data_IF_765243144724
#
_entry.id   IF_765243144724
#
_cell.length_a   1.000
_cell.length_b   1.000
_cell.length_c   1.000
_cell.angle_alpha   90.00
_cell.angle_beta   90.00
_cell.angle_gamma   90.00
#
_symmetry.space_group_name_H-M   'P 1'
#
loop_
_entity.id
_entity.type
_entity.pdbx_description
1 polymer ?
#
# COMPACT_ATOMS: atom_id res chain seq x y z
N UNK A 1 15.28 -19.50 -13.14
CA UNK A 1 14.30 -20.60 -12.63
C UNK A 1 13.26 -20.41 -13.20
N UNK A 2 12.60 -21.44 -12.93
CA UNK A 2 11.32 -22.03 -13.78
C UNK A 2 9.99 -21.28 -13.53
N UNK A 3 9.45 -20.57 -14.45
CA UNK A 3 8.44 -19.85 -14.07
C UNK A 3 7.27 -20.54 -13.64
N UNK A 4 6.62 -19.95 -12.39
CA UNK A 4 4.92 -20.63 -12.47
C UNK A 4 3.68 -21.04 -13.19
N UNK A 5 4.04 -22.54 -13.47
CA UNK A 5 3.20 -23.39 -14.41
C UNK A 5 1.68 -22.89 -13.96
N UNK A 6 0.54 -23.01 -14.63
CA UNK A 6 -0.32 -23.91 -13.85
C UNK A 6 -0.13 -25.31 -13.41
N UNK A 7 -0.35 -25.77 -12.32
CA UNK A 7 -0.01 -27.26 -12.01
C UNK A 7 -2.17 -27.52 -12.18
N UNK A 8 -1.99 -28.07 -13.43
CA UNK A 8 -3.55 -28.36 -13.42
C UNK A 8 -3.93 -29.59 -12.13
N UNK A 9 -3.52 -29.79 -11.56
CA UNK A 9 -4.11 -31.00 -10.02
C UNK A 9 -3.95 -30.01 -9.22
N UNK A 10 -3.80 -28.94 -8.89
CA UNK A 10 -3.56 -27.87 -7.69
C UNK A 10 -5.43 -27.11 -8.01
N UNK A 11 -5.66 -27.34 -6.22
CA UNK A 11 -7.34 -26.89 -6.02
C UNK A 11 -7.08 -26.18 -5.14
N UNK A 12 -7.79 -24.68 -5.95
CA UNK A 12 -7.82 -23.29 -5.15
C UNK A 12 -8.90 -22.80 -4.54
N UNK A 13 -9.28 -21.89 -3.71
CA UNK A 13 -10.38 -21.73 -3.06
C UNK A 13 -10.50 -20.20 -2.42
N UNK A 14 -11.30 -19.27 -2.15
CA UNK A 14 -11.25 -17.80 -1.74
C UNK A 14 -11.87 -18.06 -0.65
N UNK A 15 -11.18 -17.49 0.70
CA UNK A 15 -11.44 -16.81 1.95
C UNK A 15 -11.90 -15.33 1.91
N UNK A 16 -12.95 -15.31 2.68
CA UNK A 16 -13.47 -13.89 2.92
C UNK A 16 -13.31 -14.12 4.19
N UNK A 17 -12.49 -13.00 4.61
CA UNK A 17 -12.10 -11.92 6.20
C UNK A 17 -12.99 -10.87 6.86
N UNK A 18 -13.90 -11.04 7.72
CA UNK A 18 -14.96 -9.88 7.82
C UNK A 18 -13.91 -8.73 9.12
N UNK A 19 -13.11 -9.46 9.59
CA UNK A 19 -12.22 -8.71 10.39
C UNK A 19 -11.14 -8.73 9.94
N UNK A 20 -9.96 -7.55 10.49
CA UNK A 20 -8.32 -7.91 9.90
C UNK A 20 -7.86 -8.44 11.23
N UNK A 21 -8.21 -9.22 12.47
CA UNK A 21 -8.06 -9.89 13.51
C UNK A 21 -8.03 -11.65 12.08
N UNK A 22 -8.93 -11.97 12.28
CA UNK A 22 -9.14 -12.79 11.05
C UNK A 22 -8.44 -13.06 10.13
N UNK A 23 -8.36 -12.24 9.19
CA UNK A 23 -7.41 -11.99 8.20
C UNK A 23 -5.81 -12.44 8.58
N UNK A 24 -5.49 -11.29 9.54
CA UNK A 24 -3.75 -11.34 9.96
C UNK A 24 -3.88 -12.84 10.67
N UNK A 25 -4.56 -13.51 11.03
CA UNK A 25 -4.39 -14.77 12.02
C UNK A 25 -4.05 -15.80 10.85
N UNK A 26 -4.63 -15.49 9.59
CA UNK A 26 -4.47 -16.65 8.48
C UNK A 26 -3.23 -16.04 7.69
N UNK A 27 -2.64 -14.79 7.68
CA UNK A 27 -1.89 -14.33 6.12
C UNK A 27 -0.77 -13.71 7.26
N UNK A 28 -0.81 -13.62 8.48
CA UNK A 28 0.88 -12.57 8.86
C UNK A 28 2.02 -13.32 9.06
N UNK A 29 1.98 -14.81 8.62
CA UNK A 29 3.66 -15.34 8.59
C UNK A 29 3.94 -15.22 6.96
N UNK A 30 2.98 -15.06 6.21
CA UNK A 30 3.33 -15.02 4.72
C UNK A 30 3.51 -13.12 4.33
N UNK A 31 2.47 -12.41 4.86
CA UNK A 31 2.58 -11.21 4.53
C UNK A 31 4.04 -10.75 5.70
N UNK A 32 4.13 -11.25 6.70
CA UNK A 32 5.98 -10.42 7.10
C UNK A 32 7.19 -11.06 6.53
N UNK A 33 6.82 -12.25 5.93
CA UNK A 33 7.97 -12.58 5.14
C UNK A 33 8.22 -12.16 3.76
N UNK A 34 7.58 -11.14 3.25
CA UNK A 34 7.13 -10.58 2.15
C UNK A 34 6.57 -8.80 2.66
N UNK A 35 7.08 -8.67 3.91
CA UNK A 35 6.50 -7.14 4.52
C UNK A 35 6.92 -5.64 3.64
N UNK A 36 7.99 -5.33 2.70
CA UNK A 36 8.45 -4.38 2.36
C UNK A 36 7.53 -4.67 1.37
N UNK A 37 6.76 -5.23 -0.15
CA UNK A 37 5.68 -5.75 -0.90
C UNK A 37 4.59 -5.66 0.08
N UNK A 38 4.11 -6.47 0.94
CA UNK A 38 3.01 -6.23 1.46
C UNK A 38 1.84 -5.63 2.30
N UNK A 39 3.46 -4.09 2.26
CA UNK A 39 2.78 -3.00 3.24
C UNK A 39 1.41 -2.56 2.85
N UNK A 40 1.01 -2.56 1.67
CA UNK A 40 0.07 -1.86 1.53
C UNK A 40 -1.51 -3.05 1.81
N UNK A 41 -1.50 -4.19 1.75
CA UNK A 41 -2.56 -4.71 2.49
C UNK A 41 -2.41 -5.29 3.98
N UNK A 42 -1.17 -5.08 4.19
CA UNK A 42 -0.55 -5.62 6.10
C UNK A 42 -0.83 -4.40 6.57
N UNK A 43 -0.24 -3.12 6.47
CA UNK A 43 0.02 -1.83 7.23
C UNK A 43 -1.96 -1.46 7.21
N UNK A 44 -2.75 -1.35 6.82
CA UNK A 44 -4.10 -1.15 6.37
C UNK A 44 -5.23 -2.08 7.75
N UNK A 45 -4.70 -3.42 7.71
CA UNK A 45 -5.08 -4.40 8.66
C UNK A 45 -4.64 -4.57 10.17
N UNK A 46 -3.29 -3.68 10.25
CA UNK A 46 -3.14 -3.61 11.13
C UNK A 46 -3.08 -2.18 11.76
N UNK A 47 -3.83 -1.35 11.32
CA UNK A 47 -4.54 -0.24 11.75
C UNK A 47 -5.68 -0.59 12.33
N UNK A 48 -6.13 -1.74 12.19
CA UNK A 48 -7.61 -1.57 12.43
C UNK A 48 -7.95 -2.87 13.75
N UNK A 49 -6.60 -3.47 13.90
CA UNK A 49 -6.70 -4.46 15.37
C UNK A 49 -6.09 -3.91 16.41
N UNK A 50 -5.76 -2.47 16.04
CA UNK A 50 -5.32 -1.67 17.66
C UNK A 50 -4.19 -2.47 17.92
N UNK A 51 -3.47 -1.64 18.86
CA UNK A 51 -2.34 -1.85 20.47
C UNK A 51 -1.09 -2.80 19.68
N UNK A 52 -0.19 -2.62 20.14
CA UNK A 52 0.86 -3.35 20.38
C UNK A 52 0.51 -4.87 20.57
N UNK A 53 -0.39 -4.89 21.68
CA UNK A 53 -0.70 -6.33 22.31
C UNK A 53 -1.05 -7.64 21.38
N UNK A 54 -1.90 -7.17 20.26
CA UNK A 54 -2.32 -7.85 19.24
C UNK A 54 -1.15 -8.22 18.55
N UNK A 55 -0.39 -7.36 18.21
CA UNK A 55 1.18 -7.79 17.52
C UNK A 55 1.90 -9.41 17.94
N UNK A 56 2.49 -9.64 18.82
CA UNK A 56 2.71 -10.51 19.58
C UNK A 56 2.36 -12.15 19.23
N UNK A 57 0.96 -12.05 19.35
CA UNK A 57 0.20 -13.18 19.17
C UNK A 57 0.50 -13.81 17.37
N UNK A 58 0.16 -12.44 16.64
CA UNK A 58 0.70 -13.10 15.47
C UNK A 58 2.00 -13.27 15.14
N UNK A 59 3.27 -12.39 15.46
CA UNK A 59 4.19 -12.76 15.41
C UNK A 59 5.00 -14.08 16.03
N UNK A 60 4.16 -14.66 17.16
CA UNK A 60 4.33 -16.15 17.13
C UNK A 60 3.58 -17.31 16.53
N UNK A 61 2.86 -17.00 15.75
CA UNK A 61 2.05 -17.65 14.77
C UNK A 61 3.48 -18.01 13.55
N UNK A 62 3.23 -20.09 13.19
CA UNK A 62 3.68 -20.54 12.75
C UNK A 62 3.33 -20.74 11.65
N UNK A 63 3.58 -21.11 10.01
CA UNK A 63 2.77 -22.08 8.87
C UNK A 63 1.65 -23.48 9.20
N UNK A 64 2.68 -24.10 9.97
CA UNK A 64 1.64 -25.09 10.84
C UNK A 64 0.56 -24.72 11.84
N UNK A 65 0.86 -23.29 12.51
CA UNK A 65 -0.49 -23.04 13.16
C UNK A 65 -1.90 -22.38 11.91
N UNK A 66 -0.91 -21.74 11.13
CA UNK A 66 -2.13 -21.55 9.96
C UNK A 66 -2.87 -23.02 8.93
N UNK A 67 -1.40 -23.67 9.31
CA UNK A 67 -2.45 -24.94 8.58
C UNK A 67 -3.32 -25.46 9.63
N UNK A 68 -2.86 -25.87 10.85
CA UNK A 68 -4.12 -26.26 11.81
C UNK A 68 -5.89 -25.41 12.06
N UNK A 69 -5.71 -23.89 11.56
CA UNK A 69 -6.58 -23.33 11.48
C UNK A 69 -7.41 -24.11 10.02
N UNK A 70 -6.01 -24.53 8.93
CA UNK A 70 -7.61 -24.91 8.07
C UNK A 70 -8.04 -26.10 7.74
N UNK A 71 -7.52 -27.06 8.77
CA UNK A 71 -7.88 -28.00 9.08
C UNK A 71 -9.53 -28.43 9.85
N UNK A 72 -9.46 -27.15 11.01
CA UNK A 72 -10.84 -27.07 11.57
C UNK A 72 -11.58 -25.77 11.35
N UNK A 73 -11.47 -25.86 9.81
CA UNK A 73 -12.11 -24.45 9.09
C UNK A 73 -13.34 -24.86 8.77
N UNK A 74 -14.76 -23.84 9.30
CA UNK A 74 -16.41 -24.11 8.87
C UNK A 74 -15.98 -23.81 7.23
N UNK A 75 -16.96 -24.68 6.85
CA UNK A 75 -17.58 -24.57 5.29
C UNK A 75 -18.14 -23.33 4.92
N UNK A 76 -18.76 -22.73 5.88
CA UNK A 76 -19.85 -21.55 5.80
C UNK A 76 -18.47 -20.31 5.37
N UNK A 77 -17.29 -20.54 5.55
CA UNK A 77 -16.46 -19.43 5.31
C UNK A 77 -15.98 -19.29 3.86
N UNK A 78 -16.39 -20.14 2.95
CA UNK A 78 -16.11 -20.49 1.65
C UNK A 78 -17.52 -19.30 1.07
N UNK A 79 -18.37 -19.47 1.63
CA UNK A 79 -19.73 -18.56 1.09
C UNK A 79 -19.69 -17.45 1.27
N UNK A 80 -19.94 -16.47 -0.27
CA UNK A 80 -19.57 -15.61 0.51
C UNK A 80 -20.86 -14.45 0.67
N UNK A 81 -20.10 -13.48 1.25
CA UNK A 81 -21.66 -12.61 2.17
C UNK A 81 -20.78 -11.16 1.99
N UNK A 82 -22.56 -10.35 1.57
CA UNK A 82 -22.13 -9.42 1.01
C UNK A 82 -21.74 -8.66 2.61
N UNK A 83 -21.12 -7.32 2.06
CA UNK A 83 -20.54 -6.53 3.56
C UNK A 83 -20.76 -4.72 2.68
N UNK A 84 -20.80 -4.38 3.75
CA UNK A 84 -20.45 -2.38 3.84
C UNK A 84 -19.46 -2.26 4.25
N UNK A 85 -18.75 -3.21 5.39
CA UNK A 85 -17.39 -2.83 5.96
C UNK A 85 -16.46 -3.40 5.11
N UNK A 86 -15.11 -3.05 5.92
CA UNK A 86 -13.80 -3.38 5.28
C UNK A 86 -13.56 -5.34 5.63
N UNK A 87 -13.11 -5.54 4.15
CA UNK A 87 -12.43 -6.70 4.31
C UNK A 87 -11.81 -7.28 3.58
N UNK A 88 -11.06 -8.43 3.74
CA UNK A 88 -10.28 -9.14 3.10
C UNK A 88 -10.21 -10.22 2.19
N UNK A 89 -9.83 -10.44 0.98
CA UNK A 89 -10.44 -11.60 0.08
C UNK A 89 -8.87 -12.49 -0.14
N UNK A 90 -8.53 -13.52 0.34
CA UNK A 90 -7.67 -14.11 0.52
C UNK A 90 -7.56 -15.77 -0.62
N UNK A 91 -7.08 -15.93 -1.91
CA UNK A 91 -6.57 -17.11 -2.34
C UNK A 91 -6.04 -17.76 -2.15
N UNK A 92 -6.29 -18.88 -1.90
CA UNK A 92 -4.76 -20.43 -1.84
C UNK A 92 -5.00 -21.35 -2.11
N UNK A 93 -4.24 -21.89 -2.81
CA UNK A 93 -4.06 -23.37 -3.16
C UNK A 93 -3.26 -24.32 -2.72
N UNK A 94 -4.04 -25.41 -3.20
CA UNK A 94 -3.48 -27.10 -2.67
C UNK A 94 -3.07 -27.64 -3.61
N UNK A 95 -1.50 -27.47 -3.47
CA UNK A 95 -0.47 -28.83 -4.60
C UNK A 95 -1.02 -30.23 -3.94
N UNK A 96 -1.31 -30.92 -5.27
CA UNK A 96 -0.85 -32.41 -5.37
C UNK A 96 0.11 -32.93 -4.35
N UNK A 97 1.40 -32.08 -3.97
CA UNK A 97 2.62 -32.61 -3.30
C UNK A 97 2.46 -32.21 -2.04
N UNK A 98 2.11 -31.27 -1.87
CA UNK A 98 2.24 -30.62 -0.36
C UNK A 98 0.33 -30.54 -0.10
N UNK A 99 -0.01 -30.94 0.96
CA UNK A 99 -0.99 -30.63 1.87
C UNK A 99 -1.50 -29.52 2.78
N UNK A 100 -0.20 -28.76 2.60
CA UNK A 100 -0.40 -27.19 2.65
C UNK A 100 -0.82 -26.44 2.14
N UNK A 101 -1.79 -25.59 2.46
CA UNK A 101 -2.26 -24.41 1.94
C UNK A 101 -1.38 -23.63 1.32
N UNK A 102 -0.98 -22.67 0.32
CA UNK A 102 -0.15 -21.92 0.12
C UNK A 102 -1.08 -20.34 -0.41
N UNK A 103 -0.71 -19.38 0.54
CA UNK A 103 -1.68 -17.94 0.22
C UNK A 103 -1.09 -17.82 -1.49
N UNK A 104 -1.69 -17.25 -2.23
CA UNK A 104 -1.05 -16.66 -3.90
C UNK A 104 -1.83 -15.43 -3.68
N UNK A 105 -2.84 -14.97 -3.48
CA UNK A 105 -3.71 -13.83 -3.82
C UNK A 105 -3.95 -12.80 -2.43
N UNK A 106 -4.15 -12.04 -2.34
CA UNK A 106 -4.72 -11.02 -1.30
C UNK A 106 -5.15 -9.96 -2.29
N UNK A 107 -7.02 -10.16 -2.06
CA UNK A 107 -7.74 -8.46 -2.00
C UNK A 107 -8.05 -7.83 -1.03
N UNK A 108 -8.07 -6.79 -0.77
CA UNK A 108 -8.41 -5.73 -0.20
C UNK A 108 -9.43 -4.54 0.06
N UNK A 109 -10.43 -5.22 0.10
CA UNK A 109 -11.14 -3.83 0.25
C UNK A 109 -11.93 -3.10 1.59
N UNK A 110 -11.23 -2.12 1.34
CA UNK A 110 -11.25 -1.04 2.95
C UNK A 110 -11.41 0.09 2.74
N UNK A 111 -12.09 0.87 3.74
CA UNK A 111 -12.44 2.24 4.32
C UNK A 111 -11.58 2.89 4.77
N UNK A 112 -11.87 4.14 5.19
CA UNK A 112 -11.12 4.77 6.34
C UNK A 112 -11.74 6.23 6.44
N UNK A 113 -11.40 7.39 7.65
CA UNK A 113 -12.03 8.42 8.10
C UNK A 113 -12.50 9.58 6.44
N UNK A 114 -11.56 9.28 5.64
CA UNK A 114 -12.34 9.87 4.07
C UNK A 114 -13.03 9.13 3.12
N UNK A 115 -13.42 7.78 3.22
CA UNK A 115 -14.11 7.32 2.61
C UNK A 115 -13.29 5.88 2.36
N UNK A 116 -13.94 5.52 1.09
CA UNK A 116 -13.45 4.23 0.64
C UNK A 116 -12.31 4.24 -0.53
N UNK A 117 -11.46 2.98 0.06
CA UNK A 117 -10.13 2.56 -0.68
C UNK A 117 -9.96 2.47 -1.98
N UNK A 118 -8.79 2.43 -2.84
CA UNK A 118 -9.27 1.21 -4.17
C UNK A 118 -9.17 -0.14 -3.42
N UNK A 119 -9.10 -0.98 -4.43
CA UNK A 119 -9.26 -2.60 -4.05
C UNK A 119 -7.83 -2.00 -4.12
N UNK A 120 -7.06 -3.14 -2.97
CA UNK A 120 -5.68 -3.44 -3.67
C UNK A 120 -5.45 -4.78 -3.33
N UNK A 121 -4.15 -5.16 -4.51
CA UNK A 121 -3.82 -6.40 -4.60
C UNK A 121 -2.47 -6.55 -4.58
N UNK A 122 -2.49 -7.72 -4.15
CA UNK A 122 -0.78 -8.40 -3.84
C UNK A 122 -0.71 -10.02 -3.60
N UNK A 123 0.68 -10.13 -4.17
CA UNK A 123 0.84 -11.89 -4.41
C UNK A 123 1.98 -11.78 -3.63
N UNK A 124 2.36 -13.01 -2.63
CA UNK A 124 3.62 -13.28 -2.53
C UNK A 124 4.61 -13.57 -3.79
N UNK A 125 4.53 -13.69 -4.47
CA UNK A 125 4.67 -14.19 -6.15
C UNK A 125 5.41 -13.02 -6.99
N UNK A 126 6.63 -13.02 -7.64
CA UNK A 126 7.15 -12.02 -8.18
C UNK A 126 6.35 -11.48 -9.40
N UNK A 127 6.39 -10.87 -9.95
CA UNK A 127 5.61 -10.39 -11.07
C UNK A 127 6.77 -11.42 -11.94
N UNK A 128 8.15 -11.23 -12.30
CA UNK A 128 8.58 -12.24 -13.83
C UNK A 128 8.06 -13.75 -13.09
N UNK A 129 7.55 -14.04 -12.27
CA UNK A 129 7.32 -15.61 -11.71
C UNK A 129 5.01 -15.76 -12.28
N UNK A 130 5.16 -14.78 -11.92
CA UNK A 130 3.31 -14.90 -12.22
C UNK A 130 2.93 -14.65 -13.77
N UNK A 131 3.32 -16.31 -14.59
CA UNK A 131 2.68 -16.28 -15.99
C UNK A 131 0.94 -15.83 -15.91
N UNK A 132 0.53 -15.55 -17.30
CA UNK A 132 -1.11 -15.27 -17.68
C UNK A 132 -1.24 -16.44 -17.06
N UNK A 133 -1.52 -17.84 -17.40
CA UNK A 133 -1.86 -18.89 -17.26
C UNK A 133 -1.98 -19.41 -15.77
N UNK A 134 -1.27 -18.72 -14.55
CA UNK A 134 -1.55 -18.83 -13.49
C UNK A 134 -2.07 -17.98 -13.31
N UNK A 135 -1.80 -16.76 -13.68
CA UNK A 135 -2.74 -15.38 -12.66
C UNK A 135 -4.02 -15.55 -13.00
N UNK A 136 -4.86 -15.28 -14.37
CA UNK A 136 -5.81 -15.76 -14.97
C UNK A 136 -6.76 -16.48 -14.29
N UNK A 137 -7.04 -17.68 -13.76
CA UNK A 137 -7.63 -18.24 -13.16
C UNK A 137 -8.04 -17.52 -11.53
N UNK A 138 -6.64 -17.31 -11.03
CA UNK A 138 -6.82 -16.66 -9.73
C UNK A 138 -7.63 -15.46 -9.42
N UNK A 139 -7.31 -14.37 -10.32
CA UNK A 139 -7.73 -13.26 -10.87
C UNK A 139 -9.36 -13.48 -10.58
N UNK A 140 -9.57 -14.26 -11.64
CA UNK A 140 -10.98 -14.56 -12.04
C UNK A 140 -12.19 -15.19 -10.70
N UNK A 141 -11.43 -16.08 -10.06
CA UNK A 141 -12.04 -16.67 -8.87
C UNK A 141 -12.01 -15.64 -7.87
N UNK A 142 -11.09 -14.61 -7.34
CA UNK A 142 -10.81 -13.66 -6.88
C UNK A 142 -12.17 -12.72 -6.81
N UNK A 143 -12.23 -11.95 -8.41
CA UNK A 143 -12.88 -10.95 -8.84
C UNK A 143 -14.22 -11.55 -8.80
N UNK A 144 -15.04 -12.91 -8.97
CA UNK A 144 -15.99 -13.48 -8.84
C UNK A 144 -16.49 -13.28 -7.57
N UNK A 145 -15.55 -13.60 -6.69
CA UNK A 145 -15.86 -13.61 -5.21
C UNK A 145 -16.07 -12.00 -4.70
N UNK A 146 -15.19 -11.37 -5.08
CA UNK A 146 -15.26 -9.93 -4.87
C UNK A 146 -16.88 -9.09 -5.36
N UNK A 147 -17.24 -9.65 -6.45
CA UNK A 147 -18.31 -9.27 -7.18
C UNK A 147 -19.75 -9.77 -6.61
N UNK A 148 -19.83 -11.02 -5.80
CA UNK A 148 -20.69 -11.49 -4.75
C UNK A 148 -20.97 -10.65 -3.38
N UNK A 149 -19.89 -9.92 -3.30
CA UNK A 149 -19.74 -9.27 -1.78
C UNK A 149 -20.17 -7.70 -1.94
N UNK A 150 -20.00 -7.01 -3.35
CA UNK A 150 -20.16 -5.12 -3.11
C UNK A 150 -20.69 -5.51 -4.25
N UNK A 151 -21.31 -4.33 -4.30
CA UNK A 151 -22.28 -3.45 -5.69
C UNK A 151 -20.62 -3.71 -6.37
N UNK A 152 -21.23 -3.69 -7.79
CA UNK A 152 -19.88 -2.96 -8.99
C UNK A 152 -19.42 -2.05 -8.56
N UNK A 153 -20.59 -0.46 -7.81
CA UNK A 153 -20.07 0.89 -8.08
C UNK A 153 -18.84 1.37 -6.62
N UNK A 154 -19.07 0.66 -6.39
CA UNK A 154 -18.08 0.25 -5.00
C UNK A 154 -16.53 -0.05 -5.42
N UNK A 155 -16.17 -0.54 -6.44
CA UNK A 155 -15.03 -0.59 -7.08
C UNK A 155 -14.67 0.14 -8.07
N UNK A 156 -14.51 1.47 -7.68
CA UNK A 156 -14.02 2.87 -8.21
C UNK A 156 -12.91 2.72 -9.18
N UNK A 157 -11.47 1.81 -8.17
CA UNK A 157 -10.03 1.71 -8.88
C UNK A 157 -9.69 0.24 -8.32
N UNK A 158 -8.43 -0.16 -8.91
CA UNK A 158 -7.99 -1.41 -8.35
C UNK A 158 -6.26 -0.73 -8.72
N UNK A 159 -5.86 -0.53 -7.32
CA UNK A 159 -3.91 -0.72 -7.07
C UNK A 159 -3.19 -1.83 -6.82
N UNK A 160 -2.12 -1.97 -7.11
CA UNK A 160 -1.36 -2.99 -6.87
C UNK A 160 -0.13 -3.28 -8.20
N UNK A 161 0.65 -4.57 -8.41
CA UNK A 161 1.11 -4.90 -9.25
C UNK A 161 0.99 -4.89 -10.73
N UNK A 162 1.44 -4.16 -11.69
CA UNK A 162 0.98 -4.47 -13.16
C UNK A 162 0.37 -5.31 -13.48
N UNK A 163 0.98 -6.17 -13.30
CA UNK A 163 0.06 -7.38 -14.47
C UNK A 163 -1.11 -8.07 -13.51
N UNK A 164 -1.18 -7.71 -11.77
CA UNK A 164 -2.54 -8.03 -11.48
C UNK A 164 -3.37 -7.69 -11.80
N UNK A 165 -3.15 -5.83 -11.92
CA UNK A 165 -4.26 -5.05 -11.87
C UNK A 165 -4.67 -5.35 -13.47
N UNK A 166 -3.72 -5.15 -14.22
CA UNK A 166 -4.43 -5.55 -15.78
C UNK A 166 -5.36 -6.73 -16.01
N UNK A 167 -4.86 -7.83 -15.34
CA UNK A 167 -5.90 -8.74 -15.61
C UNK A 167 -7.22 -8.74 -14.61
N UNK A 168 -7.01 -8.03 -13.46
CA UNK A 168 -8.56 -7.80 -13.11
C UNK A 168 -9.14 -6.87 -13.11
N UNK A 169 -8.63 -5.98 -13.76
CA UNK A 169 -9.65 -4.90 -14.27
C UNK A 169 -10.26 -5.43 -16.00
N UNK A 170 -9.57 -6.06 -16.95
CA UNK A 170 -10.27 -6.72 -17.82
C UNK A 170 -11.37 -8.17 -17.53
N UNK A 171 -11.06 -8.72 -16.07
CA UNK A 171 -11.83 -9.48 -15.92
C UNK A 171 -13.30 -8.66 -15.18
N UNK A 172 -13.07 -8.23 -14.69
CA UNK A 172 -14.13 -6.93 -13.87
C UNK A 172 -14.70 -6.30 -14.79
N UNK A 173 -14.14 -5.75 -16.13
CA UNK A 173 -15.10 -5.09 -17.24
C UNK A 173 -15.66 -5.82 -17.56
N UNK A 174 -15.26 -7.58 -17.60
CA UNK A 174 -15.91 -8.46 -18.65
C UNK A 174 -17.30 -8.86 -18.09
N UNK A 175 -17.31 -9.17 -16.50
CA UNK A 175 -18.25 -9.13 -15.63
C UNK A 175 -19.04 -8.46 -15.40
N UNK A 176 -18.75 -7.48 -15.19
CA UNK A 176 -19.55 -6.15 -14.85
C UNK A 176 -19.91 -5.44 -15.36
N UNK A 177 -19.13 -4.89 -16.88
CA UNK A 177 -19.95 -3.89 -17.98
C UNK A 177 -18.94 -2.49 -17.57
N UNK A 178 -18.73 -2.51 -16.76
CA UNK A 178 -17.88 -0.96 -16.00
C UNK A 178 -16.49 -1.09 -17.65
N UNK A 179 -16.49 -0.27 -17.36
CA UNK A 179 -15.36 0.63 -18.67
C UNK A 179 -14.38 0.94 -17.92
N UNK A 180 -12.91 0.17 -18.17
CA UNK A 180 -11.99 1.27 -17.75
C UNK A 180 -11.52 2.77 -17.86
N UNK A 181 -11.24 3.25 -17.17
CA UNK A 181 -10.64 4.77 -17.15
C UNK A 181 -9.79 5.30 -18.63
N UNK A 182 -9.66 6.05 -19.69
CA UNK A 182 -8.86 5.90 -20.75
C UNK A 182 -7.55 5.76 -19.76
N UNK A 183 -7.58 6.51 -18.97
CA UNK A 183 -5.75 6.82 -18.51
C UNK A 183 -5.44 6.28 -17.15
N UNK A 184 -5.00 5.90 -16.49
CA UNK A 184 -4.14 4.96 -14.94
C UNK A 184 -4.43 6.04 -14.50
N UNK A 185 -5.35 6.21 -13.02
CA UNK A 185 -5.12 7.10 -11.88
C UNK A 185 -3.73 6.83 -11.55
N UNK A 186 -2.41 5.84 -11.33
CA UNK A 186 -1.54 5.81 -11.20
C UNK A 186 -0.81 4.86 -11.85
N UNK A 187 0.50 5.23 -12.28
CA UNK A 187 1.21 4.55 -12.80
C UNK A 187 2.33 4.40 -12.37
N UNK A 188 3.14 3.62 -11.13
CA UNK A 188 4.49 3.76 -10.43
C UNK A 188 5.73 2.68 -10.14
N UNK A 189 6.10 3.06 -9.41
CA UNK A 189 7.35 2.14 -9.09
C UNK A 189 6.82 1.90 -7.59
N UNK A 190 7.29 0.99 -7.08
CA UNK A 190 7.40 0.46 -5.79
C UNK A 190 8.90 0.63 -5.57
N UNK A 191 9.62 1.26 -4.76
CA UNK A 191 10.88 1.73 -4.14
C UNK A 191 10.94 1.40 -2.37
N UNK A 192 11.97 1.46 -2.44
CA UNK A 192 12.63 0.87 -0.82
C UNK A 192 14.21 1.45 -0.44
N UNK A 193 14.10 1.77 0.36
CA UNK A 193 15.76 1.95 1.19
C UNK A 193 15.83 1.42 2.87
N UNK A 194 17.45 0.89 2.90
CA UNK A 194 17.65 0.24 3.62
C UNK A 194 18.62 0.59 4.15
N UNK A 195 18.89 0.22 5.51
CA UNK A 195 20.00 1.07 6.29
C UNK A 195 21.63 0.75 5.66
N UNK A 196 21.57 -0.02 4.61
CA UNK A 196 23.09 -0.48 3.55
C UNK A 196 22.74 0.65 2.14
N UNK A 197 21.92 0.56 1.90
CA UNK A 197 21.51 1.77 0.51
C UNK A 197 21.06 3.16 1.39
N UNK A 198 21.07 3.72 2.21
CA UNK A 198 20.67 4.75 2.43
C UNK A 198 21.83 5.73 2.64
N UNK A 199 21.84 6.88 1.91
CA UNK A 199 22.49 7.47 1.54
C UNK A 199 22.47 9.04 2.90
N UNK A 200 23.23 9.10 3.60
CA UNK A 200 23.42 9.77 4.70
C UNK A 200 24.14 11.54 4.11
N UNK A 201 23.75 12.24 4.14
CA UNK A 201 24.64 13.54 4.18
C UNK A 201 24.34 14.90 5.23
N UNK A 202 25.39 14.99 6.15
CA UNK A 202 25.26 16.11 6.61
C UNK A 202 24.97 17.63 6.18
N UNK A 203 23.95 18.24 6.23
CA UNK A 203 23.50 19.17 5.46
C UNK A 203 23.06 20.34 6.43
N UNK A 204 23.93 21.46 6.46
CA UNK A 204 23.48 22.42 7.80
C UNK A 204 22.42 23.43 7.03
N UNK A 205 21.22 23.50 7.87
CA UNK A 205 19.99 23.82 8.13
C UNK A 205 20.76 25.64 7.86
N UNK A 206 19.57 26.65 7.00
CA UNK A 206 19.80 27.63 6.95
C UNK A 206 19.15 28.33 8.58
N UNK A 207 20.08 29.68 9.18
CA UNK A 207 19.39 29.84 10.32
C UNK A 207 18.02 30.01 10.67
N UNK A 208 17.80 29.40 11.26
CA UNK A 208 15.93 29.61 11.42
C UNK A 208 15.05 28.57 10.94
N UNK A 209 16.01 27.36 9.84
CA UNK A 209 14.87 26.65 9.32
C UNK A 209 15.07 25.05 10.43
N UNK A 210 13.95 24.27 10.44
CA UNK A 210 13.82 23.32 11.40
C UNK A 210 13.30 22.30 10.15
N UNK A 211 13.75 20.85 10.39
CA UNK A 211 12.98 19.58 10.25
C UNK A 211 12.54 18.99 11.39
N UNK A 212 11.01 18.87 11.65
CA UNK A 212 10.57 18.69 12.70
C UNK A 212 9.03 17.59 11.94
N UNK A 213 8.58 16.74 13.63
CA UNK A 213 7.10 16.63 13.50
C UNK A 213 6.41 18.02 13.22
N UNK A 214 5.26 17.72 12.89
CA UNK A 214 4.18 18.83 12.75
C UNK A 214 3.52 18.38 14.15
N UNK A 215 3.49 20.04 14.96
CA UNK A 215 2.50 19.96 15.84
C UNK A 215 1.16 20.63 15.75
N UNK A 216 0.74 20.54 16.64
CA UNK A 216 -1.08 20.91 16.60
C UNK A 216 -1.24 22.58 16.06
N UNK A 217 -0.54 23.86 16.15
CA UNK A 217 0.16 24.92 15.74
C UNK A 217 -0.17 24.85 14.24
N UNK A 218 0.60 23.64 13.83
CA UNK A 218 0.87 23.75 12.29
C UNK A 218 -0.40 23.13 11.50
N UNK A 219 -1.64 22.81 12.14
CA UNK A 219 -3.22 21.99 11.66
C UNK A 219 -3.17 22.72 9.91
N UNK A 220 -3.09 24.24 9.98
CA UNK A 220 -3.73 25.15 8.58
C UNK A 220 -2.78 25.07 7.29
N UNK A 221 -1.48 25.13 8.02
CA UNK A 221 -0.46 25.06 7.02
C UNK A 221 -0.59 23.37 6.27
N UNK A 222 -0.50 22.57 6.80
CA UNK A 222 -0.47 21.23 6.90
C UNK A 222 -1.50 20.96 6.04
N UNK A 223 -3.13 21.29 6.58
CA UNK A 223 -3.98 20.86 5.66
C UNK A 223 -3.97 21.72 4.49
N UNK A 224 -3.59 22.99 4.19
CA UNK A 224 -3.29 23.78 3.06
C UNK A 224 -2.30 22.72 1.97
N UNK A 225 -1.35 22.34 2.28
CA UNK A 225 0.01 21.66 1.62
C UNK A 225 -0.73 20.06 1.72
N UNK A 226 -1.44 19.06 2.42
CA UNK A 226 -2.78 18.45 1.66
C UNK A 226 -3.50 18.52 1.03
N UNK A 227 -4.30 19.19 0.55
CA UNK A 227 -5.06 19.64 0.00
C UNK A 227 -3.83 19.78 -1.66
N UNK A 228 -3.09 20.87 -1.24
CA UNK A 228 -2.15 21.18 -2.54
C UNK A 228 -1.72 19.85 -3.44
N UNK A 229 -1.21 18.66 -2.17
CA UNK A 229 -0.76 17.21 -2.90
C UNK A 229 -1.98 16.91 -3.53
N UNK A 230 -3.24 16.49 -3.12
CA UNK A 230 -4.44 16.18 -3.74
C UNK A 230 -4.47 16.77 -5.17
N UNK A 231 -4.70 18.36 -5.05
CA UNK A 231 -5.20 19.23 -6.37
C UNK A 231 -4.09 18.59 -7.43
N UNK A 232 -3.15 18.21 -7.35
CA UNK A 232 -1.76 17.90 -8.04
C UNK A 232 -2.35 16.21 -8.78
N UNK A 233 -3.23 15.66 -8.34
CA UNK A 233 -3.80 14.73 -8.79
C UNK A 233 -5.50 15.46 -9.01
N UNK A 234 -5.51 14.94 -10.25
CA UNK A 234 -6.75 15.30 -11.23
C UNK A 234 -8.06 14.07 -10.69
N UNK A 235 -7.85 13.03 -10.22
CA UNK A 235 -8.83 12.09 -9.69
C UNK A 235 -8.55 11.82 -8.46
N UNK A 236 -8.30 12.31 -7.04
CA UNK A 236 -8.37 12.81 -5.89
C UNK A 236 -8.32 13.74 -5.57
N UNK A 237 -9.40 14.77 -6.45
CA UNK A 237 -8.85 16.14 -5.06
C UNK A 237 -9.47 16.44 -3.57
N UNK A 238 -9.15 16.83 -2.89
CA UNK A 238 -9.55 17.17 -1.71
C UNK A 238 -10.27 18.84 -1.31
N UNK A 239 -11.43 18.95 -0.83
CA UNK A 239 -11.65 20.06 -0.31
C UNK A 239 -10.99 20.94 1.05
N UNK A 240 -11.01 21.52 1.60
CA UNK A 240 -10.09 22.06 2.59
C UNK A 240 -10.63 21.46 3.62
N UNK A 241 -11.98 21.43 3.94
CA UNK A 241 -12.28 20.87 5.31
C UNK A 241 -12.05 19.33 5.28
N UNK A 242 -11.98 18.48 4.19
CA UNK A 242 -11.31 16.83 4.23
C UNK A 242 -10.10 16.60 4.38
N UNK A 243 -8.87 18.20 3.54
CA UNK A 243 -7.57 18.39 3.86
C UNK A 243 -7.54 18.80 5.88
N UNK A 244 -8.15 19.54 6.13
CA UNK A 244 -8.11 19.49 7.74
C UNK A 244 -8.63 18.17 8.47
N UNK A 245 -9.65 17.72 8.17
CA UNK A 245 -9.62 16.24 8.85
C UNK A 245 -8.36 15.03 8.97
N UNK A 246 -7.96 14.92 7.44
CA UNK A 246 -6.74 14.91 6.80
C UNK A 246 -5.29 15.04 8.02
N UNK A 247 -5.23 16.38 8.30
CA UNK A 247 -4.10 16.95 8.75
C UNK A 247 -4.30 16.81 10.00
N UNK A 248 -5.47 16.85 10.69
CA UNK A 248 -5.40 16.38 12.47
C UNK A 248 -5.00 15.18 12.29
N UNK A 249 -5.03 14.27 11.77
CA UNK A 249 -5.71 12.58 12.06
C UNK A 249 -3.82 12.49 11.85
N UNK A 250 -3.27 12.86 10.99
CA UNK A 250 -1.16 13.31 10.59
C UNK A 250 -1.19 13.60 11.66
N UNK A 251 -1.35 15.20 12.55
CA UNK A 251 -0.57 15.49 13.32
C UNK A 251 -0.70 14.65 14.95
N UNK A 252 -2.49 14.73 15.08
CA UNK A 252 -2.21 13.72 16.14
C UNK A 252 -1.75 12.45 16.31
N UNK A 253 -1.60 11.52 15.33
CA UNK A 253 -0.90 10.51 15.64
C UNK A 253 0.56 10.02 15.17
N UNK A 254 0.93 11.55 14.97
CA UNK A 254 2.62 11.67 14.65
C UNK A 254 3.20 11.55 13.41
N UNK A 255 2.46 11.43 12.33
CA UNK A 255 2.65 10.80 11.13
C UNK A 255 3.20 11.58 10.28
N UNK A 256 3.60 12.64 10.49
CA UNK A 256 4.00 13.92 9.44
C UNK A 256 5.18 14.70 10.28
N UNK A 257 5.92 14.95 9.23
CA UNK A 257 6.85 15.21 9.16
C UNK A 257 6.82 16.94 8.96
N UNK A 258 7.68 18.09 9.16
CA UNK A 258 7.52 19.31 8.15
C UNK A 258 8.73 19.89 8.04
N UNK A 259 9.08 21.03 6.96
CA UNK A 259 10.21 21.33 6.80
C UNK A 259 9.52 22.85 6.87
N UNK A 260 10.18 23.57 8.49
CA UNK A 260 9.67 24.79 8.78
C UNK A 260 10.95 25.93 8.10
N UNK A 261 10.30 26.90 7.75
CA UNK A 261 11.35 28.20 7.05
C UNK A 261 10.89 29.10 8.06
N UNK A 262 11.78 29.22 9.25
CA UNK A 262 11.53 30.51 10.24
C UNK A 262 10.24 30.73 10.35
N UNK A 263 9.24 29.92 10.51
CA UNK A 263 7.53 29.56 10.85
C UNK A 263 6.93 29.73 9.50
N UNK A 264 7.59 29.46 8.62
CA UNK A 264 6.55 29.17 6.88
C UNK A 264 6.80 27.28 6.90
N UNK A 265 5.78 26.93 6.94
CA UNK A 265 5.94 25.27 6.62
C UNK A 265 5.74 25.07 5.08
N UNK A 266 6.81 24.73 4.68
CA UNK A 266 6.84 24.55 3.39
C UNK A 266 6.92 23.28 2.74
N UNK A 267 7.28 22.35 3.42
CA UNK A 267 7.28 20.99 2.64
C UNK A 267 6.73 20.08 4.25
N UNK A 268 6.26 18.96 3.27
CA UNK A 268 5.76 17.90 4.60
C UNK A 268 6.55 16.37 4.03
N UNK A 269 6.21 15.45 4.79
CA UNK A 269 6.31 14.19 4.63
C UNK A 269 5.64 13.65 5.57
N UNK A 270 4.40 12.59 5.06
CA UNK A 270 3.49 12.00 5.75
C UNK A 270 4.15 10.38 6.12
N UNK A 271 4.01 9.51 6.96
CA UNK A 271 4.42 8.14 7.10
C UNK A 271 3.12 7.64 7.62
N UNK A 272 2.07 7.18 6.55
CA UNK A 272 1.02 6.59 7.10
C UNK A 272 0.28 4.99 7.42
N UNK A 273 1.47 3.95 6.75
CA UNK A 273 1.42 2.90 6.34
C UNK A 273 2.55 1.94 6.85
N UNK A 274 2.61 2.23 8.51
CA UNK A 274 3.70 1.62 9.38
C UNK A 274 3.33 -0.24 10.15
N UNK A 275 4.19 -0.94 9.75
CA UNK A 275 4.38 -2.20 10.40
C UNK A 275 5.48 -2.52 10.93
N UNK A 276 5.49 -3.58 11.74
CA UNK A 276 7.26 -4.04 12.38
C UNK A 276 8.49 -3.38 12.45
N UNK A 277 8.38 -4.13 10.67
CA UNK A 277 9.70 -3.84 10.28
C UNK A 277 9.64 -2.37 9.04
N UNK A 278 8.49 -2.08 8.91
CA UNK A 278 8.31 -1.89 7.61
C UNK A 278 7.45 -0.48 7.65
N UNK A 279 8.15 0.99 7.09
CA UNK A 279 7.63 2.10 7.40
C UNK A 279 7.15 2.52 5.80
N UNK A 280 6.34 3.17 5.25
CA UNK A 280 5.62 3.51 3.96
C UNK A 280 5.93 5.14 4.24
N UNK A 281 6.55 5.99 3.53
CA UNK A 281 6.00 7.42 3.15
C UNK A 281 5.16 7.21 1.67
N UNK A 282 4.02 8.00 2.63
CA UNK A 282 2.62 7.89 1.83
C UNK A 282 2.36 9.57 0.90
N UNK A 283 2.84 10.82 1.11
CA UNK A 283 3.25 11.77 0.73
C UNK A 283 4.00 12.79 1.09
N UNK A 284 4.66 13.06 -0.40
CA UNK A 284 5.59 14.26 -0.15
C UNK A 284 5.35 15.50 -0.81
N UNK A 285 5.07 16.39 -0.20
CA UNK A 285 4.90 17.68 -0.76
C UNK A 285 5.11 18.99 -0.29
N UNK A 286 5.87 20.31 -1.62
CA UNK A 286 6.44 21.26 -1.32
C UNK A 286 5.71 22.39 -2.08
N UNK A 287 5.22 23.36 -1.24
CA UNK A 287 4.70 24.30 -2.37
C UNK A 287 5.16 25.18 -3.20
N UNK A 288 4.62 25.16 -4.25
CA UNK A 288 5.33 25.81 -5.61
C UNK A 288 6.42 26.90 -5.16
N UNK A 289 6.65 28.03 -4.63
CA UNK A 289 7.32 28.75 -4.34
C UNK A 289 8.52 28.81 -3.71
N UNK A 290 8.43 27.35 -2.83
CA UNK A 290 9.60 26.75 -1.78
C UNK A 290 10.26 25.60 -2.98
N UNK A 291 10.09 24.67 -4.28
CA UNK A 291 10.54 23.97 -4.93
C UNK A 291 12.10 24.30 -5.18
N UNK A 292 12.77 23.13 -5.68
CA UNK A 292 13.90 23.70 -6.35
C UNK A 292 14.88 24.07 -5.18
N UNK A 293 14.37 24.09 -4.33
CA UNK A 293 15.48 24.90 -3.13
C UNK A 293 15.86 23.64 -2.03
N UNK A 294 15.75 22.49 -2.35
CA UNK A 294 16.20 20.94 -1.20
C UNK A 294 15.70 20.59 -0.54
N UNK A 295 14.26 21.01 0.43
CA UNK A 295 13.25 20.77 1.19
C UNK A 295 13.05 19.46 0.87
N UNK A 296 12.88 19.10 0.02
CA UNK A 296 11.83 17.62 -0.19
C UNK A 296 13.21 16.86 0.18
N UNK A 297 14.00 16.81 -0.13
CA UNK A 297 15.37 16.11 -0.14
C UNK A 297 15.85 15.84 1.13
N UNK A 298 15.84 16.96 2.14
CA UNK A 298 16.09 17.31 3.32
C UNK A 298 15.00 16.64 4.40
N UNK A 299 13.86 16.87 4.22
CA UNK A 299 12.41 16.39 4.59
C UNK A 299 12.58 15.12 4.87
N UNK A 300 12.61 14.55 4.01
CA UNK A 300 12.62 12.82 3.18
C UNK A 300 13.99 12.09 3.63
N UNK A 301 14.96 12.86 3.44
CA UNK A 301 16.54 12.31 4.21
C UNK A 301 16.40 12.16 5.93
N UNK A 302 15.46 13.03 6.72
CA UNK A 302 16.10 13.22 7.89
C UNK A 302 14.76 12.16 8.32
N UNK A 303 13.39 11.68 7.60
CA UNK A 303 12.88 11.13 7.95
C UNK A 303 12.88 10.06 8.23
N UNK A 304 13.01 9.57 6.53
CA UNK A 304 13.79 8.41 6.14
C UNK A 304 14.99 7.61 7.55
N UNK A 305 16.21 8.26 7.59
CA UNK A 305 17.08 8.38 8.80
C UNK A 305 16.45 8.02 10.24
N UNK A 306 15.53 8.66 10.42
CA UNK A 306 14.97 8.14 11.94
C UNK A 306 13.70 7.22 11.72
N UNK A 307 13.32 6.51 10.62
CA UNK A 307 12.64 5.49 10.75
C UNK A 307 13.66 4.12 10.48
N UNK A 308 14.57 4.41 10.19
CA UNK A 308 16.10 3.03 9.74
C UNK A 308 16.27 2.95 11.46
N UNK A 309 17.20 4.42 11.72
CA UNK A 309 18.31 4.17 12.68
C UNK A 309 17.50 4.26 14.43
N UNK A 310 16.65 5.43 14.31
CA UNK A 310 16.00 5.64 15.64
C UNK A 310 14.79 4.74 15.56
N UNK A 311 13.94 4.41 14.81
CA UNK A 311 12.73 3.99 15.47
C UNK A 311 12.61 1.92 14.48
N UNK A 312 14.45 1.75 14.47
CA UNK A 312 14.35 0.67 14.00
C UNK A 312 13.61 -0.68 12.94
N UNK A 313 13.35 0.21 11.55
CA UNK A 313 12.91 -0.18 10.61
C UNK A 313 14.06 -0.94 10.04
N UNK A 314 13.57 -2.06 9.54
CA UNK A 314 14.25 -2.57 8.39
C UNK A 314 14.59 -1.97 6.99
N UNK A 315 12.94 -1.33 6.50
CA UNK A 315 13.26 -0.65 5.48
C UNK A 315 12.18 0.72 5.62
N UNK A 316 12.51 1.18 4.90
CA UNK A 316 11.55 2.49 4.24
C UNK A 316 10.72 2.36 2.33
N UNK A 317 9.57 2.54 2.50
CA UNK A 317 9.01 2.01 1.42
C UNK A 317 8.44 2.82 0.74
N UNK A 318 8.39 3.28 -0.45
CA UNK A 318 7.07 4.35 -1.18
C UNK A 318 6.84 3.72 -2.56
N UNK A 319 5.64 4.57 -3.30
CA UNK A 319 5.68 4.65 -4.37
C UNK A 319 6.01 5.78 -4.91
N UNK A 320 6.60 5.78 -6.32
CA UNK A 320 6.67 7.25 -7.05
C UNK A 320 6.26 6.99 -8.11
N UNK A 321 5.66 8.15 -9.08
CA UNK A 321 5.37 7.86 -10.57
C UNK A 321 6.15 7.59 -11.62
N UNK A 322 6.35 7.14 -12.43
CA UNK A 322 7.41 6.94 -13.73
C UNK A 322 7.58 8.07 -14.39
N UNK A 323 6.85 9.21 -14.65
CA UNK A 323 7.41 10.50 -14.69
C UNK A 323 7.69 11.24 -14.25
N UNK A 324 7.64 11.05 -12.41
CA UNK A 324 7.58 12.10 -11.11
C UNK A 324 8.92 12.44 -10.86
N UNK A 325 9.30 14.10 -11.03
CA UNK A 325 11.14 13.89 -11.05
C UNK A 325 10.72 13.88 -9.27
N UNK A 326 10.10 13.68 -8.74
CA UNK A 326 10.83 13.41 -7.12
C UNK A 326 11.52 12.24 -7.24
N UNK A 327 11.80 11.21 -8.22
CA UNK A 327 12.49 10.43 -8.24
C UNK A 327 13.60 10.63 -7.84
N UNK A 328 14.04 11.48 -8.52
CA UNK A 328 15.78 12.36 -8.17
C UNK A 328 15.94 12.68 -7.09
N UNK A 329 15.20 13.24 -6.17
CA UNK A 329 15.07 12.91 -4.15
C UNK A 329 15.50 12.04 -3.60
N UNK A 330 14.38 10.82 -4.39
CA UNK A 330 14.58 9.75 -3.61
C UNK A 330 15.65 8.95 -3.81
N UNK A 331 16.23 8.61 -5.06
CA UNK A 331 17.73 8.50 -5.41
C UNK A 331 18.84 8.70 -4.75
N UNK A 332 18.83 10.20 -4.37
CA UNK A 332 19.39 10.36 -3.82
C UNK A 332 19.94 10.47 -2.30
N UNK A 333 18.40 9.70 -1.56
CA UNK A 333 18.45 9.20 -0.25
C UNK A 333 18.78 8.16 -0.33
N UNK A 334 18.87 7.25 -1.49
CA UNK A 334 19.18 5.88 -1.17
C UNK A 334 17.76 5.02 -1.86
N UNK A 335 16.84 5.40 -2.57
CA UNK A 335 15.85 4.44 -2.71
C UNK A 335 16.01 3.89 -4.02
N UNK A 336 15.89 2.62 -4.00
CA UNK A 336 16.51 1.37 -4.95
C UNK A 336 15.81 1.51 -6.77
N UNK A 337 16.58 1.73 -7.35
CA UNK A 337 16.07 1.14 -8.43
C UNK A 337 15.04 2.56 -9.51
N UNK A 338 15.26 3.75 -9.25
CA UNK A 338 14.84 4.76 -9.78
C UNK A 338 15.89 5.84 -10.65
N UNK A 339 15.15 6.74 -11.58
CA UNK A 339 16.24 7.58 -12.52
C UNK A 339 16.59 5.95 -13.63
N UNK A 340 16.00 5.25 -13.86
CA UNK A 340 16.32 4.19 -14.97
C UNK A 340 17.35 3.70 -14.45
N UNK A 341 17.76 3.42 -13.22
CA UNK A 341 18.81 2.51 -12.88
C UNK A 341 18.02 0.89 -12.44
N UNK A 342 18.93 -0.03 -12.86
CA UNK A 342 18.60 -1.18 -12.39
C UNK A 342 17.36 -1.44 -11.24
N UNK A 343 16.81 -2.25 -11.26
CA UNK A 343 15.50 -3.09 -10.08
C UNK A 343 16.27 -3.82 -9.99
N UNK A 344 16.62 -3.97 -8.61
CA UNK A 344 16.95 -4.61 -7.51
C UNK A 344 15.61 -5.90 -7.34
N UNK A 345 15.91 -6.81 -6.82
CA UNK A 345 14.44 -7.61 -5.92
C UNK A 345 13.50 -6.89 -5.18
N UNK A 346 12.34 -6.53 -5.40
CA UNK A 346 11.58 -5.97 -4.48
C UNK A 346 11.50 -4.71 -5.04
N UNK A 347 11.80 -4.01 -5.99
CA UNK A 347 11.38 -2.91 -6.79
C UNK A 347 10.66 -3.31 -8.28
N UNK A 348 9.11 -3.14 -8.09
CA UNK A 348 7.96 -3.54 -8.90
C UNK A 348 7.60 -2.13 -9.75
N UNK A 349 7.00 -2.30 -11.09
CA UNK A 349 6.12 -1.84 -11.52
C UNK A 349 4.52 -2.05 -10.96
N UNK A 350 4.15 -0.91 -10.27
CA UNK A 350 2.80 -0.63 -10.04
C UNK A 350 1.71 0.08 -10.89
N UNK A 351 0.39 -0.29 -10.82
CA UNK A 351 -0.52 0.47 -11.54
C UNK A 351 -1.66 0.64 -10.70
N UNK A 352 -2.50 1.60 -11.19
CA UNK A 352 -3.91 1.64 -10.46
C UNK A 352 -5.21 2.15 -11.90
N UNK A 353 -5.82 1.63 -12.01
CA UNK A 353 -6.54 1.78 -12.78
C UNK A 353 -8.32 2.16 -11.92
N UNK A 354 -8.87 3.02 -13.15
CA UNK A 354 -10.03 3.62 -12.58
C UNK A 354 -11.12 3.08 -13.37
N UNK A 355 -12.58 2.58 -13.00
CA UNK A 355 -13.45 2.41 -13.32
C UNK A 355 -14.47 3.47 -13.87
N UNK A 356 -15.04 3.85 -15.40
CA UNK A 356 -16.00 4.34 -15.22
C UNK A 356 -17.34 4.33 -15.01
N UNK A 357 -17.50 5.81 -13.97
CA UNK A 357 -19.39 5.52 -13.76
C UNK A 357 -19.43 4.88 -12.26
N UNK A 358 -17.63 4.29 -11.34
CA UNK A 358 -18.28 4.33 -10.62
C UNK A 358 -18.20 5.14 -9.22
N UNK A 359 -18.25 5.11 -8.16
CA UNK A 359 -18.17 5.55 -6.98
C UNK A 359 -16.79 6.42 -6.64
N UNK A 360 -16.88 7.72 -6.32
CA UNK A 360 -15.34 8.08 -6.90
C UNK A 360 -14.96 8.00 -5.02
N UNK A 361 -13.91 7.17 -4.40
CA UNK A 361 -13.53 6.88 -3.03
C UNK A 361 -12.32 7.83 -2.54
N UNK A 362 -11.11 7.88 -1.93
CA UNK A 362 -9.88 8.26 -1.51
C UNK A 362 -9.02 7.55 -1.49
N UNK A 363 -8.13 7.98 -1.74
CA UNK A 363 -6.46 7.23 -2.08
C UNK A 363 -5.47 8.66 -1.53
#
# INVERSE_FOLDING_TARGET
MPGLHADTSSQSFVLQHHTADNFLTFTYPTLRRHEASSNIVLAHALKRVGAETALSGYEAMSDEDVYALFANMDHDRLTPRPSTDAFWLTLWSVSSQSSLPTLDLVLSCVNWTLGDYPIFLWTPHRAAAASAGWLKPRIQQTAKRLHACVPPERVFSVFGMTSLVKTFSRIWTQMTGFAVEPEPFYAALHSYCTTETFRGRNTALPQGHQLRKAKTADLEPVAQLCKEFADDSIYFPLSIERARIEARELISKGLVWVYDASGDITTICAVTRNSPRVAAITKVYTTPRWRRRGCAELLVRVVTAQLLFDFGKESVVLYVGHENSAQRVYDRVGFAGLCGKPKPDGVEDSLELGFVGADRGHW
#
